data_IF_914239449900
#
_entry.id   IF_914239449900
#
_cell.length_a   1.000
_cell.length_b   1.000
_cell.length_c   1.000
_cell.angle_alpha   90.00
_cell.angle_beta   90.00
_cell.angle_gamma   90.00
#
_symmetry.space_group_name_H-M   'P 1'
#
loop_
_entity.id
_entity.type
_entity.pdbx_description
1 polymer ?
#
# COMPACT_ATOMS: atom_id res chain seq x y z
N UNK A 1 -0.87 -11.95 -0.99
CA UNK A 1 -0.16 -11.73 0.41
C UNK A 1 -0.65 -10.10 0.95
N UNK A 2 -1.17 -10.33 2.01
CA UNK A 2 -1.49 -8.40 1.91
C UNK A 2 -0.03 -8.04 3.34
N UNK A 3 0.14 -7.05 2.47
CA UNK A 3 1.85 -6.10 2.96
C UNK A 3 1.52 -6.23 4.87
N UNK A 4 2.28 -6.37 4.98
CA UNK A 4 2.94 -6.20 6.38
C UNK A 4 4.02 -5.70 7.18
N UNK A 5 4.10 -5.23 8.29
CA UNK A 5 5.46 -4.83 8.97
C UNK A 5 6.76 -5.96 8.53
N UNK A 6 6.28 -7.12 8.63
CA UNK A 6 7.14 -8.75 8.64
C UNK A 6 7.83 -8.50 7.07
N UNK A 7 7.53 -7.54 5.87
CA UNK A 7 8.01 -7.38 4.96
C UNK A 7 8.71 -6.24 4.68
N UNK A 8 9.58 -6.02 5.60
CA UNK A 8 10.08 -4.47 5.76
C UNK A 8 11.71 -5.18 5.12
N UNK A 9 11.97 -6.44 5.39
CA UNK A 9 13.49 -7.05 5.02
C UNK A 9 13.38 -7.02 3.41
N UNK A 10 12.12 -7.88 2.98
CA UNK A 10 11.53 -7.56 1.65
C UNK A 10 12.46 -6.02 0.99
N UNK A 11 12.15 -4.88 1.17
CA UNK A 11 11.89 -3.75 1.36
C UNK A 11 13.56 -3.01 1.33
N UNK A 12 14.55 -3.54 2.48
CA UNK A 12 15.38 -2.73 2.48
C UNK A 12 16.79 -3.68 1.81
N UNK A 13 16.03 -5.15 1.70
CA UNK A 13 17.25 -5.85 0.42
C UNK A 13 16.74 -5.86 -1.22
N UNK A 14 15.57 -4.95 -1.23
CA UNK A 14 15.53 -4.87 -2.55
C UNK A 14 14.55 -3.71 -3.06
N UNK A 15 14.12 -3.46 -3.83
CA UNK A 15 13.03 -2.24 -3.88
C UNK A 15 11.27 -2.12 -4.34
N UNK A 16 10.69 -1.54 -4.15
CA UNK A 16 9.28 -1.64 -4.30
C UNK A 16 8.53 -1.20 -5.60
N UNK A 17 8.14 -2.10 -6.25
CA UNK A 17 7.15 -1.84 -7.19
C UNK A 17 5.91 -1.64 -7.12
N UNK A 18 4.85 -0.70 -7.80
CA UNK A 18 3.70 -0.62 -7.71
C UNK A 18 2.97 -1.11 -8.96
N UNK A 19 2.27 -1.92 -9.45
CA UNK A 19 1.63 -2.03 -10.72
C UNK A 19 0.31 -1.87 -10.41
N UNK A 20 0.42 -0.79 -12.15
CA UNK A 20 -0.95 0.12 -12.24
C UNK A 20 -1.35 -0.74 -13.57
N UNK A 21 -2.25 -1.50 -13.38
CA UNK A 21 -3.30 -2.04 -14.18
C UNK A 21 -4.52 -2.23 -13.99
N UNK A 22 -5.57 -2.52 -14.93
CA UNK A 22 -7.08 -2.98 -14.44
C UNK A 22 -6.76 -4.64 -13.95
N UNK A 23 -7.98 -4.78 -12.90
CA UNK A 23 -8.67 -5.88 -12.23
C UNK A 23 -7.93 -7.25 -13.49
N UNK A 24 -8.16 -6.93 -14.23
CA UNK A 24 -8.39 -8.32 -15.18
C UNK A 24 -7.25 -8.29 -15.75
N UNK A 25 -5.96 -7.77 -15.76
CA UNK A 25 -4.99 -7.73 -16.24
C UNK A 25 -3.67 -8.52 -14.96
N UNK A 26 -4.35 -7.88 -13.78
CA UNK A 26 -3.07 -8.05 -12.54
C UNK A 26 -3.05 -9.92 -12.37
N UNK A 27 -3.95 -10.54 -12.29
CA UNK A 27 -3.21 -11.92 -12.88
C UNK A 27 -2.09 -12.48 -13.48
N UNK A 28 -2.44 -12.09 -14.99
CA UNK A 28 -1.64 -11.88 -15.84
C UNK A 28 -0.21 -11.38 -15.87
N UNK A 29 -0.51 -10.20 -15.14
CA UNK A 29 0.83 -9.32 -14.80
C UNK A 29 1.61 -9.81 -14.08
N UNK A 30 0.95 -10.12 -12.67
CA UNK A 30 1.79 -11.11 -11.59
C UNK A 30 2.73 -12.16 -12.12
N UNK A 31 1.63 -12.98 -13.10
CA UNK A 31 2.83 -14.29 -13.61
C UNK A 31 3.94 -13.64 -14.50
N UNK A 32 3.45 -12.94 -15.06
CA UNK A 32 4.58 -12.54 -16.28
C UNK A 32 5.65 -11.78 -15.62
N UNK A 33 5.44 -11.01 -14.37
CA UNK A 33 6.64 -10.13 -13.68
C UNK A 33 7.37 -11.50 -12.74
N UNK A 34 6.92 -12.43 -12.27
CA UNK A 34 7.33 -13.93 -11.65
C UNK A 34 8.25 -14.65 -12.28
N UNK A 35 7.53 -14.39 -13.44
CA UNK A 35 8.38 -15.39 -14.55
C UNK A 35 9.80 -15.16 -14.95
N UNK A 36 10.00 -13.45 -14.54
CA UNK A 36 11.22 -12.83 -15.35
C UNK A 36 12.04 -12.26 -14.07
N UNK A 37 11.39 -11.68 -13.00
CA UNK A 37 12.55 -11.37 -12.04
C UNK A 37 12.08 -11.76 -10.70
N UNK A 38 11.29 -12.82 -10.46
CA UNK A 38 11.38 -13.43 -9.19
C UNK A 38 10.95 -12.68 -7.93
N UNK A 39 10.15 -11.75 -8.23
CA UNK A 39 9.22 -10.34 -7.45
C UNK A 39 8.54 -11.12 -6.72
N UNK A 40 8.61 -10.88 -4.93
CA UNK A 40 7.82 -10.94 -4.37
C UNK A 40 6.34 -10.24 -4.44
N UNK A 41 5.10 -10.58 -4.65
CA UNK A 41 3.89 -9.89 -4.63
C UNK A 41 2.72 -9.60 -3.31
N UNK A 42 2.31 -8.43 -2.97
CA UNK A 42 2.08 -8.06 -2.01
C UNK A 42 0.69 -7.23 -2.39
N UNK A 43 -0.65 -7.32 -1.53
CA UNK A 43 -1.51 -6.47 -1.71
C UNK A 43 -1.58 -5.70 -0.90
N UNK A 44 -1.94 -4.36 -0.62
CA UNK A 44 -2.51 -3.68 0.14
C UNK A 44 -3.45 -3.78 0.88
N UNK A 45 -3.84 -3.16 2.40
CA UNK A 45 -5.30 -3.74 3.12
C UNK A 45 -5.90 -2.48 2.36
N UNK A 46 -6.92 -2.11 3.16
CA UNK A 46 -7.88 -1.64 2.60
C UNK A 46 -7.51 0.37 2.44
N UNK A 47 -7.21 1.09 1.71
CA UNK A 47 -7.02 2.35 2.04
C UNK A 47 -8.19 3.18 1.47
N UNK A 48 -8.07 4.33 1.63
CA UNK A 48 -9.01 5.27 0.96
C UNK A 48 -8.00 6.33 0.21
N UNK A 49 -8.50 6.35 -1.23
CA UNK A 49 -7.62 7.58 -2.76
C UNK A 49 -7.81 8.57 -2.00
N UNK A 50 -6.83 9.65 -1.78
CA UNK A 50 -7.18 11.11 -1.61
C UNK A 50 -6.41 11.74 -2.89
N UNK A 51 -6.59 10.79 -4.06
CA UNK A 51 -6.16 11.82 -5.49
C UNK A 51 -7.19 11.81 -6.05
N UNK A 52 -7.08 13.59 -6.43
CA UNK A 52 -8.70 13.79 -7.03
C UNK A 52 -9.25 12.89 -8.21
N UNK A 53 -8.69 12.13 -9.06
CA UNK A 53 -10.06 11.10 -9.48
C UNK A 53 -10.87 10.12 -8.57
N UNK A 54 -10.33 9.78 -8.32
CA UNK A 54 -11.14 8.67 -6.89
C UNK A 54 -11.04 8.98 -5.98
N UNK A 55 -10.63 9.97 -4.86
CA UNK A 55 -10.78 10.79 -3.76
C UNK A 55 -12.00 9.72 -3.25
N UNK A 56 -11.95 9.21 -1.92
CA UNK A 56 -12.52 8.59 -0.82
C UNK A 56 -12.66 7.41 -0.94
N UNK A 57 -12.52 6.67 -2.35
CA UNK A 57 -13.01 5.42 -2.90
C UNK A 57 -12.08 4.12 -2.29
N UNK A 58 -12.17 3.19 -1.84
CA UNK A 58 -11.30 1.98 -1.30
C UNK A 58 -10.73 1.58 -2.55
N UNK A 59 -9.23 1.39 -2.57
CA UNK A 59 -8.53 0.48 -3.22
C UNK A 59 -7.88 1.23 -4.45
N UNK A 60 -8.72 2.32 -4.54
CA UNK A 60 -8.16 3.23 -6.25
C UNK A 60 -7.17 4.41 -5.70
N UNK A 61 -5.90 3.62 -5.58
CA UNK A 61 -4.84 4.82 -5.10
C UNK A 61 -3.91 4.79 -6.65
N UNK A 62 -3.62 6.13 -6.05
CA UNK A 62 -2.84 6.12 -7.82
C UNK A 62 -1.23 5.45 -7.04
N UNK A 63 -0.21 5.02 -8.49
CA UNK A 63 0.96 4.49 -7.87
C UNK A 63 1.39 5.39 -6.73
N UNK A 64 1.90 6.50 -6.73
CA UNK A 64 2.31 7.49 -5.87
C UNK A 64 1.75 6.89 -4.41
N UNK A 65 0.90 7.14 -4.01
CA UNK A 65 -0.22 6.67 -3.11
C UNK A 65 0.69 5.17 -2.43
N UNK A 66 -0.06 4.16 -3.47
CA UNK A 66 -0.02 2.79 -3.25
C UNK A 66 1.60 2.83 -2.71
N UNK A 67 2.94 3.16 -3.17
CA UNK A 67 4.30 3.48 -2.90
C UNK A 67 4.45 3.84 -1.35
N UNK A 68 3.93 5.21 -1.31
CA UNK A 68 3.89 5.53 0.17
C UNK A 68 3.23 4.69 0.92
N UNK A 69 1.97 4.14 1.02
CA UNK A 69 1.48 3.85 1.76
C UNK A 69 2.80 1.89 1.82
N UNK A 70 2.81 1.53 1.03
CA UNK A 70 3.46 0.37 1.28
C UNK A 70 4.95 0.80 2.21
N UNK A 71 5.34 1.99 1.60
CA UNK A 71 6.69 2.33 3.14
C UNK A 71 6.48 2.51 4.55
N UNK A 72 5.01 3.25 4.48
CA UNK A 72 4.63 3.79 6.32
C UNK A 72 3.73 2.37 6.72
N UNK A 73 3.62 1.40 6.01
CA UNK A 73 3.46 0.24 6.54
C UNK A 73 4.71 -0.71 7.54
N UNK A 74 5.17 -0.87 6.46
CA UNK A 74 6.78 -1.24 7.01
C UNK A 74 7.48 -1.09 7.63
N UNK A 75 7.12 0.56 8.17
CA UNK A 75 7.75 1.42 9.21
C UNK A 75 8.71 2.04 8.64
N UNK A 76 9.13 2.93 7.43
CA UNK A 76 9.52 4.25 7.00
C UNK A 76 8.29 4.85 6.48
N UNK A 77 8.36 5.63 7.62
CA UNK A 77 7.18 7.04 7.83
C UNK A 77 8.00 7.97 7.28
N UNK A 78 9.11 8.00 7.15
CA UNK A 78 9.28 9.70 6.93
C UNK A 78 10.16 9.49 5.04
N UNK A 79 10.10 8.57 4.60
CA UNK A 79 10.61 8.20 3.24
C UNK A 79 8.89 8.26 2.70
N UNK A 80 8.34 7.46 3.44
CA UNK A 80 6.42 7.78 2.64
C UNK A 80 6.07 9.12 2.99
N UNK A 81 6.55 9.50 3.64
CA UNK A 81 6.04 11.45 3.79
C UNK A 81 6.38 12.01 2.87
N UNK A 82 8.13 11.67 2.61
CA UNK A 82 8.68 11.96 1.49
C UNK A 82 8.43 12.35 -0.03
N UNK A 83 7.80 10.88 -0.57
CA UNK A 83 7.61 10.65 -1.46
C UNK A 83 6.44 11.31 -1.84
N UNK A 84 5.18 11.45 -0.82
CA UNK A 84 4.05 12.31 -1.52
C UNK A 84 4.00 13.78 -1.31
N UNK A 85 5.29 14.78 -0.88
CA UNK A 85 5.49 15.86 -0.23
C UNK A 85 5.38 16.96 -1.81
N UNK A 86 5.65 16.06 -3.14
CA UNK A 86 5.36 17.20 -4.43
C UNK A 86 4.15 16.97 -4.68
N UNK A 87 3.22 15.88 -3.87
CA UNK A 87 2.18 16.06 -4.53
C UNK A 87 0.01 16.57 -4.08
N UNK A 88 -0.08 17.42 -4.96
CA UNK A 88 -1.01 18.60 -4.19
C UNK A 88 -2.39 17.29 -3.00
N UNK A 89 -2.57 16.33 -3.61
CA UNK A 89 -3.23 15.42 -3.00
C UNK A 89 -2.76 14.63 -1.80
N UNK A 90 -1.18 14.46 -1.07
CA UNK A 90 -0.51 13.86 -0.41
C UNK A 90 -1.40 13.83 0.95
N UNK A 91 -1.76 16.02 1.34
CA UNK A 91 -2.05 15.87 2.87
C UNK A 91 -3.73 15.34 2.81
N UNK A 92 -4.36 15.16 2.12
CA UNK A 92 -5.99 14.48 1.70
C UNK A 92 -5.39 12.94 1.94
N UNK A 93 -4.66 12.48 1.39
CA UNK A 93 -4.21 10.64 1.53
C UNK A 93 -4.36 10.76 2.82
N UNK A 94 -2.92 11.27 3.30
CA UNK A 94 -2.70 10.89 4.74
C UNK A 94 -3.70 11.34 5.71
N UNK A 95 -4.65 12.15 5.72
CA UNK A 95 -5.76 12.70 6.10
C UNK A 95 -6.67 11.49 6.78
N UNK A 96 -7.40 11.16 5.15
CA UNK A 96 -8.16 9.99 5.10
C UNK A 96 -7.58 8.74 5.47
N UNK A 97 -6.33 8.57 5.83
CA UNK A 97 -5.71 7.03 6.38
C UNK A 97 -5.04 7.12 7.20
N UNK A 98 -4.86 8.29 8.22
CA UNK A 98 -4.03 8.15 9.21
C UNK A 98 -3.85 7.50 10.25
N UNK A 99 -5.28 6.87 10.31
CA UNK A 99 -5.92 6.26 11.80
C UNK A 99 -5.41 4.53 11.43
N UNK A 100 -6.06 3.94 9.90
CA UNK A 100 -5.72 2.67 9.28
C UNK A 100 -4.35 2.83 8.94
N UNK A 101 -3.39 3.73 8.33
CA UNK A 101 -2.25 3.25 8.45
C UNK A 101 -1.36 3.12 10.05
N UNK A 102 -1.37 4.07 10.75
CA UNK A 102 -1.01 3.79 11.75
C UNK A 102 -1.28 2.80 12.73
N UNK A 103 -2.77 1.98 12.87
CA UNK A 103 -2.80 0.76 13.10
C UNK A 103 -1.78 -0.24 12.11
N UNK A 104 -2.05 -0.75 11.01
CA UNK A 104 -1.25 -1.44 9.84
C UNK A 104 0.21 -1.56 10.45
N UNK A 105 0.96 -0.12 10.76
CA UNK A 105 2.04 -0.41 10.81
C UNK A 105 2.31 -0.92 12.42
N UNK A 106 1.36 -0.89 13.23
CA UNK A 106 1.63 -1.48 14.24
C UNK A 106 1.30 -2.94 14.92
N UNK A 107 1.25 -3.25 13.52
CA UNK A 107 0.60 -5.08 13.42
C UNK A 107 2.32 -5.81 13.28
N UNK A 108 2.33 -6.73 13.83
CA UNK A 108 3.09 -7.85 13.77
C UNK A 108 3.31 -8.59 12.46
N UNK A 109 2.15 -9.10 11.93
CA UNK A 109 2.29 -9.36 10.26
C UNK A 109 0.80 -9.71 9.98
N UNK A 110 1.05 -10.43 8.53
CA UNK A 110 -0.06 -10.08 7.37
C UNK A 110 -1.70 -10.51 8.21
N UNK A 111 -1.73 -11.52 9.04
CA UNK A 111 -3.00 -11.96 9.75
C UNK A 111 -2.97 -10.74 10.94
N UNK A 112 -2.79 -10.18 11.23
CA UNK A 112 -2.65 -9.14 11.92
C UNK A 112 -3.53 -7.93 11.36
N UNK A 113 -2.51 -7.91 10.26
CA UNK A 113 -3.11 -6.62 9.28
C UNK A 113 -4.01 -6.99 8.56
N UNK A 114 -4.91 -7.98 8.51
CA UNK A 114 -6.02 -8.62 7.57
C UNK A 114 -7.13 -8.22 8.53
N UNK A 115 -6.55 -8.23 9.94
CA UNK A 115 -7.68 -8.57 10.21
C UNK A 115 -8.36 -6.68 11.46
N UNK A 116 -7.20 -6.44 11.33
CA UNK A 116 -7.15 -5.08 11.93
C UNK A 116 -8.27 -3.86 10.50
N UNK A 117 -8.25 -4.08 9.74
CA UNK A 117 -9.11 -3.28 8.19
C UNK A 117 -9.95 -3.15 8.86
N UNK A 118 -10.77 -4.45 9.07
CA UNK A 118 -11.95 -4.56 9.72
C UNK A 118 -12.94 -3.36 11.01
N UNK A 119 -11.62 -3.41 11.36
CA UNK A 119 -12.03 -1.75 12.64
C UNK A 119 -12.70 -0.60 11.98
N UNK A 120 -11.90 -0.37 10.81
CA UNK A 120 -11.72 0.93 10.21
C UNK A 120 -12.66 0.60 8.56
N UNK A 121 -13.16 -0.38 8.12
CA UNK A 121 -13.87 -0.51 7.03
C UNK A 121 -14.77 -1.48 7.39
N UNK A 122 -16.56 -1.83 6.57
CA UNK A 122 -17.08 -2.13 6.40
C UNK A 122 -16.56 -3.55 5.52
N UNK A 123 -16.64 -4.97 5.60
CA UNK A 123 -16.50 -6.15 4.90
C UNK A 123 -17.39 -5.90 3.46
#
# INVERSE_FOLDING_TARGET
>A
RILSPSDLDLIEWGSIVALDCSWKRIEDSIRMIKRTTRLESRILPILLAGNPVSWGKRGRLCTAEALSASLYIVGLKEEALGLLAPFPFGDSFMSLNQQPLDAYASCSNEQEVSEVQWEFFDP
#
